data_IF_154082884948
#
_entry.id   IF_154082884948
#
_cell.length_a   1.000
_cell.length_b   1.000
_cell.length_c   1.000
_cell.angle_alpha   90.00
_cell.angle_beta   90.00
_cell.angle_gamma   90.00
#
_symmetry.space_group_name_H-M   'P 1'
#
loop_
_entity.id
_entity.type
_entity.pdbx_description
1 polymer ?
#
# COMPACT_ATOMS: atom_id res chain seq x y z
N UNK A 1 12.60 -29.12 -3.55
CA UNK A 1 13.16 -27.74 -3.92
C UNK A 1 12.02 -26.85 -3.17
N UNK A 2 12.55 -26.00 -2.32
CA UNK A 2 10.69 -25.12 -2.16
C UNK A 2 11.15 -23.93 -2.95
N UNK A 3 9.80 -23.84 -3.19
CA UNK A 3 9.59 -23.12 -4.67
C UNK A 3 9.32 -21.77 -3.94
N UNK A 4 10.13 -20.99 -3.94
CA UNK A 4 10.46 -19.64 -3.32
C UNK A 4 10.23 -18.92 -4.50
N UNK A 5 8.82 -18.62 -5.64
CA UNK A 5 8.83 -17.97 -6.78
C UNK A 5 8.39 -16.58 -5.76
N UNK A 6 9.08 -15.67 -6.08
CA UNK A 6 9.08 -14.22 -5.58
C UNK A 6 7.44 -13.84 -5.75
N UNK A 7 6.77 -13.95 -6.67
CA UNK A 7 5.09 -13.90 -6.88
C UNK A 7 4.28 -13.73 -6.26
N UNK A 8 4.42 -15.16 -5.70
CA UNK A 8 3.74 -15.92 -4.83
C UNK A 8 3.29 -15.39 -3.35
N UNK A 9 4.56 -15.02 -3.14
CA UNK A 9 4.83 -14.66 -1.52
C UNK A 9 4.21 -12.92 -1.91
N UNK A 10 4.40 -12.43 -2.94
CA UNK A 10 3.78 -10.65 -3.24
C UNK A 10 2.50 -10.50 -3.46
N UNK A 11 1.82 -11.85 -3.71
CA UNK A 11 0.00 -12.32 -3.73
C UNK A 11 -0.09 -12.36 -2.56
N UNK A 12 0.18 -13.00 -1.96
CA UNK A 12 -0.20 -13.30 -0.61
C UNK A 12 -0.06 -12.22 0.52
N UNK A 13 0.66 -11.26 0.11
CA UNK A 13 1.30 -10.26 1.05
C UNK A 13 0.14 -9.36 0.88
N UNK A 14 -0.30 -9.02 -0.80
CA UNK A 14 -1.03 -8.86 -1.35
C UNK A 14 -2.83 -8.58 -0.84
N UNK A 15 -3.07 -9.83 -0.69
CA UNK A 15 -4.42 -10.48 -0.15
C UNK A 15 -4.68 -10.23 1.02
N UNK A 16 -3.54 -10.47 2.24
CA UNK A 16 -3.45 -10.37 3.57
C UNK A 16 -3.79 -8.93 3.64
N UNK A 17 -3.05 -7.72 3.03
CA UNK A 17 -3.11 -6.33 3.05
C UNK A 17 -4.37 -5.77 2.91
N UNK A 18 -4.82 -6.25 1.43
CA UNK A 18 -6.93 -6.32 1.37
C UNK A 18 -7.70 -7.03 2.19
N UNK A 19 -7.24 -7.80 2.85
CA UNK A 19 -7.78 -8.40 4.15
C UNK A 19 -8.06 -6.98 4.89
N UNK A 20 -7.74 -6.69 5.50
CA UNK A 20 -7.01 -5.18 6.63
C UNK A 20 -8.31 -4.24 6.19
N UNK A 21 -8.91 -4.15 4.95
CA UNK A 21 -9.60 -3.47 4.17
C UNK A 21 -9.05 -1.69 4.24
N UNK A 22 -7.57 -1.42 3.75
CA UNK A 22 -7.06 -0.27 4.24
C UNK A 22 -7.71 0.83 3.28
N UNK A 23 -7.73 1.85 4.07
CA UNK A 23 -8.71 3.06 3.51
C UNK A 23 -7.86 3.59 1.75
N UNK A 24 -8.73 3.58 0.56
CA UNK A 24 -8.37 4.06 0.27
C UNK A 24 -8.20 6.04 -0.12
N UNK A 25 -7.22 6.42 -0.57
CA UNK A 25 -6.50 7.95 -1.44
C UNK A 25 -6.83 8.20 -2.70
N UNK A 26 -7.74 8.40 -3.26
CA UNK A 26 -8.59 8.88 -4.71
C UNK A 26 -7.91 10.88 -4.95
N UNK A 27 -8.14 11.15 -3.76
CA UNK A 27 -7.71 12.92 -3.78
C UNK A 27 -7.56 13.55 -2.65
N UNK A 28 -6.56 14.68 -2.45
CA UNK A 28 -6.71 15.81 -1.27
C UNK A 28 -5.66 16.70 -1.55
N UNK A 29 -6.24 18.15 -1.75
CA UNK A 29 -5.45 19.24 -0.88
C UNK A 29 -5.90 19.30 -0.11
N UNK A 30 -5.92 18.50 0.74
CA UNK A 30 -5.79 17.59 2.44
C UNK A 30 -4.89 17.57 3.06
N UNK A 31 -3.64 18.07 3.44
CA UNK A 31 -2.22 17.71 3.94
C UNK A 31 -2.82 17.10 4.91
N UNK A 32 -3.63 17.41 5.81
CA UNK A 32 -3.86 16.49 7.39
C UNK A 32 -5.06 15.58 6.91
N UNK A 33 -5.26 15.24 6.10
CA UNK A 33 -5.99 14.10 5.06
C UNK A 33 -5.60 13.00 4.70
N UNK A 34 -4.02 13.45 4.28
CA UNK A 34 -3.32 12.70 3.59
C UNK A 34 -2.87 12.08 4.95
N UNK A 35 -1.69 12.61 5.64
CA UNK A 35 -1.07 12.96 7.13
C UNK A 35 -2.26 11.27 7.62
N UNK A 36 -3.27 11.43 7.97
CA UNK A 36 -4.20 10.45 9.27
C UNK A 36 -4.02 9.38 7.77
N UNK A 37 -4.09 9.43 6.10
CA UNK A 37 -4.48 8.13 5.53
C UNK A 37 -2.98 7.39 5.61
N UNK A 38 -1.55 7.98 5.68
CA UNK A 38 -0.73 7.30 5.53
C UNK A 38 -0.39 6.58 7.09
N UNK A 39 -0.68 7.24 8.59
CA UNK A 39 -0.85 6.56 9.53
C UNK A 39 -1.70 5.61 9.96
N UNK A 40 -2.76 5.23 9.09
CA UNK A 40 -3.78 4.10 9.23
C UNK A 40 -3.14 2.96 7.98
N UNK A 41 -2.60 3.60 7.50
CA UNK A 41 -1.37 2.42 6.00
C UNK A 41 -0.46 1.91 6.85
N UNK A 42 -0.06 2.91 7.18
CA UNK A 42 1.38 2.11 8.05
C UNK A 42 1.07 1.32 9.36
N UNK A 43 0.17 1.48 10.36
CA UNK A 43 -0.72 0.51 11.17
C UNK A 43 -1.00 -0.80 10.84
N UNK A 44 -1.10 -0.94 9.43
CA UNK A 44 -1.82 -2.36 8.51
C UNK A 44 -0.18 -2.84 8.13
N UNK A 45 0.62 -1.73 7.87
CA UNK A 45 2.26 -2.57 7.46
C UNK A 45 3.21 -3.08 8.70
N UNK A 46 2.56 -2.07 9.93
CA UNK A 46 3.04 -2.90 11.00
C UNK A 46 2.61 -4.09 11.84
N UNK A 47 1.36 -4.30 11.58
CA UNK A 47 0.62 -5.46 12.14
C UNK A 47 0.97 -6.97 11.24
N UNK A 48 1.38 -6.38 9.74
CA UNK A 48 2.01 -7.57 8.74
C UNK A 48 3.16 -7.80 9.02
N UNK A 49 4.03 -6.60 9.60
CA UNK A 49 5.84 -6.88 9.63
C UNK A 49 5.87 -7.17 8.23
N UNK A 50 5.27 -5.88 7.56
CA UNK A 50 6.19 -5.86 6.03
C UNK A 50 7.44 -4.54 6.10
N UNK A 51 8.24 -5.20 5.27
CA UNK A 51 9.32 -4.52 4.83
C UNK A 51 9.19 -2.80 4.00
N UNK A 52 9.98 -2.14 3.99
CA UNK A 52 10.13 -0.66 3.33
C UNK A 52 9.60 -1.38 1.81
N UNK A 53 10.32 -2.20 1.29
CA UNK A 53 10.77 -2.28 -0.23
C UNK A 53 9.19 -2.85 -0.43
N UNK A 54 8.48 -3.53 0.45
CA UNK A 54 7.19 -4.04 0.23
C UNK A 54 5.85 -3.01 0.29
N UNK A 55 6.28 -2.17 1.35
CA UNK A 55 5.50 -1.29 1.87
C UNK A 55 4.63 0.00 0.80
N UNK A 56 5.98 0.32 -0.10
CA UNK A 56 5.56 1.14 -1.06
C UNK A 56 4.60 0.22 -2.53
N UNK A 57 4.93 -1.43 -2.91
CA UNK A 57 3.80 -1.98 -3.61
C UNK A 57 2.63 -2.01 -2.93
N UNK A 58 2.37 -2.32 -1.90
CA UNK A 58 0.87 -2.40 -1.36
C UNK A 58 0.53 -0.91 -1.48
N UNK A 59 1.45 0.10 -1.32
CA UNK A 59 0.79 1.62 -0.86
C UNK A 59 -0.11 1.81 -1.90
N UNK A 60 0.62 1.75 -2.98
CA UNK A 60 0.01 2.12 -4.21
C UNK A 60 -1.13 1.50 -4.69
N UNK A 61 -1.54 0.02 -4.43
CA UNK A 61 -2.92 -0.23 -4.62
C UNK A 61 -3.81 0.13 -3.93
N UNK A 62 -3.62 0.99 -2.97
CA UNK A 62 -4.94 1.89 -2.38
C UNK A 62 -5.10 3.04 -2.93
N UNK A 63 -4.28 3.93 -3.73
CA UNK A 63 -3.89 5.05 -4.40
C UNK A 63 -4.97 4.90 -5.69
N UNK A 64 -5.81 6.20 -5.79
CA UNK A 64 -7.13 5.83 -7.02
C UNK A 64 -6.89 8.04 -7.65
N UNK A 65 -7.67 7.39 -8.71
CA UNK A 65 -7.12 8.46 -9.80
C UNK A 65 -6.37 9.86 -9.64
N UNK A 66 -6.36 10.56 -9.20
CA UNK A 66 -5.21 11.60 -8.99
C UNK A 66 -4.13 11.09 -8.46
N UNK A 67 -4.44 10.83 -7.10
CA UNK A 67 -3.16 10.40 -6.16
C UNK A 67 -2.29 9.19 -7.07
N UNK A 68 -3.01 7.87 -7.89
CA UNK A 68 -2.12 6.89 -9.00
C UNK A 68 -1.86 8.03 -9.58
N UNK A 69 -2.19 9.14 -10.77
CA UNK A 69 -1.22 9.47 -12.03
C UNK A 69 -0.24 10.77 -11.32
N UNK A 70 -0.22 11.08 -9.90
CA UNK A 70 0.63 11.65 -9.90
C UNK A 70 2.24 10.62 -9.03
N UNK A 71 1.42 9.44 -8.37
CA UNK A 71 2.65 8.39 -7.85
C UNK A 71 3.38 7.87 -9.53
N UNK A 72 2.84 7.59 -10.33
CA UNK A 72 2.73 6.86 -11.69
C UNK A 72 4.06 8.24 -12.51
N UNK A 73 3.66 9.44 -12.33
CA UNK A 73 4.21 10.34 -13.00
C UNK A 73 5.46 11.08 -12.06
N UNK A 74 5.50 10.70 -11.16
CA UNK A 74 6.76 11.43 -9.96
C UNK A 74 7.56 10.16 -9.56
N UNK A 75 7.07 8.44 -10.28
CA UNK A 75 8.47 7.98 -9.97
C UNK A 75 9.56 7.80 -11.20
#
# INVERSE_FOLDING_TARGET
ARDNEPGRDDEKRLERFMRHKPTIFTRGYDPDGAIKWIEEVEIIFEAMGCFEVSKTTLGTYVLREEANNWWKNAK
#
